data_IF_531098130086
#
_entry.id   IF_531098130086
#
_cell.length_a   1.000
_cell.length_b   1.000
_cell.length_c   1.000
_cell.angle_alpha   90.00
_cell.angle_beta   90.00
_cell.angle_gamma   90.00
#
_symmetry.space_group_name_H-M   'P 1'
#
loop_
_entity.id
_entity.type
_entity.pdbx_description
1 polymer ?
#
# COMPACT_ATOMS: atom_id res chain seq x y z
N UNK A 1 12.16 -19.47 1.58
CA UNK A 1 11.03 -19.72 2.23
C UNK A 1 11.55 -18.62 3.62
N UNK A 2 11.12 -17.67 4.42
CA UNK A 2 11.67 -17.05 5.48
C UNK A 2 11.91 -15.23 5.36
N UNK A 3 10.69 -14.87 4.89
CA UNK A 3 11.06 -13.21 4.87
C UNK A 3 9.63 -12.63 5.18
N UNK A 4 8.43 -13.20 5.91
CA UNK A 4 7.14 -13.12 5.54
C UNK A 4 6.66 -12.32 7.28
N UNK A 5 8.27 -13.42 8.26
CA UNK A 5 7.75 -13.49 9.53
C UNK A 5 8.56 -11.57 9.97
N UNK A 6 9.53 -11.37 9.68
CA UNK A 6 10.17 -9.94 9.62
C UNK A 6 9.13 -8.38 9.56
N UNK A 7 8.49 -8.71 8.65
CA UNK A 7 7.40 -7.23 8.34
C UNK A 7 6.19 -7.25 9.69
N UNK A 8 6.48 -8.57 10.28
CA UNK A 8 5.23 -8.84 11.70
C UNK A 8 5.68 -8.26 12.82
N UNK A 9 6.89 -8.98 12.96
CA UNK A 9 7.96 -8.80 13.86
C UNK A 9 9.09 -7.67 14.35
N UNK A 10 8.58 -7.01 13.32
CA UNK A 10 9.43 -5.56 12.84
C UNK A 10 7.96 -4.63 13.33
N UNK A 11 6.62 -4.85 13.46
CA UNK A 11 5.68 -4.11 13.76
C UNK A 11 5.52 -3.92 14.90
N UNK A 12 5.21 -5.49 15.34
CA UNK A 12 5.25 -5.62 16.82
C UNK A 12 6.46 -5.20 17.83
N UNK A 13 7.54 -5.14 17.06
CA UNK A 13 8.83 -4.47 17.84
C UNK A 13 8.64 -3.18 18.11
N UNK A 14 8.40 -2.31 16.72
CA UNK A 14 7.79 -1.17 16.44
C UNK A 14 7.03 -0.47 17.49
N UNK A 15 5.52 -1.02 17.27
CA UNK A 15 4.77 -0.64 18.95
C UNK A 15 5.28 -1.07 20.19
N UNK A 16 5.93 -1.44 20.64
CA UNK A 16 6.45 -2.01 21.66
C UNK A 16 7.90 -0.65 22.26
N UNK A 17 7.84 -0.52 21.51
CA UNK A 17 9.01 0.79 21.70
C UNK A 17 8.78 2.27 21.35
N UNK A 18 7.77 1.91 21.26
CA UNK A 18 6.69 3.50 20.90
C UNK A 18 6.74 4.22 19.86
N UNK A 19 8.28 3.42 18.69
CA UNK A 19 8.53 4.01 17.43
C UNK A 19 6.97 4.36 16.25
N UNK A 20 7.14 5.16 15.81
CA UNK A 20 6.17 5.61 14.10
C UNK A 20 7.37 5.01 13.33
N UNK A 21 6.09 3.43 12.58
CA UNK A 21 6.64 2.91 11.69
C UNK A 21 7.22 3.83 10.08
N UNK A 22 6.81 4.75 9.61
CA UNK A 22 6.64 5.93 8.82
C UNK A 22 8.47 5.95 8.31
N UNK A 23 9.39 5.69 8.89
CA UNK A 23 10.66 6.28 8.18
C UNK A 23 10.97 5.36 7.72
N UNK A 24 10.45 3.90 7.24
CA UNK A 24 11.36 2.87 6.95
C UNK A 24 10.86 2.54 5.40
N UNK A 25 9.48 3.05 4.96
CA UNK A 25 8.78 3.04 3.47
C UNK A 25 9.86 4.36 2.65
N UNK A 26 10.78 4.47 3.11
CA UNK A 26 11.84 5.66 1.81
C UNK A 26 12.35 4.01 1.33
N UNK A 27 13.12 3.38 2.15
CA UNK A 27 13.84 2.59 1.91
C UNK A 27 13.77 1.74 0.15
N UNK A 28 12.21 1.42 0.07
CA UNK A 28 11.47 1.43 -1.32
C UNK A 28 11.49 2.14 -2.30
N UNK A 29 12.23 3.46 -2.05
CA UNK A 29 12.45 4.51 -3.37
C UNK A 29 14.17 3.44 -4.14
N UNK A 30 13.67 3.18 -5.18
CA UNK A 30 14.50 2.77 -5.87
C UNK A 30 14.55 3.72 -7.07
N UNK A 31 16.07 3.66 -7.78
CA UNK A 31 15.86 4.66 -9.27
C UNK A 31 15.05 4.03 -10.32
N UNK A 32 14.67 5.20 -11.46
CA UNK A 32 13.56 4.74 -12.26
C UNK A 32 13.89 3.38 -13.12
N UNK A 33 13.90 1.99 -12.80
CA UNK A 33 13.60 0.91 -13.91
C UNK A 33 13.00 1.26 -14.92
N UNK A 34 13.49 1.12 -16.37
CA UNK A 34 12.78 0.82 -17.60
C UNK A 34 12.31 -0.93 -17.46
N UNK A 35 11.19 -0.97 -17.11
CA UNK A 35 10.42 -2.49 -16.96
C UNK A 35 10.27 -2.38 -18.97
N UNK A 36 10.51 -4.12 -18.84
CA UNK A 36 9.55 -4.54 -20.37
C UNK A 36 7.97 -4.38 -20.00
N UNK A 37 7.49 -4.55 -21.75
CA UNK A 37 5.87 -4.10 -21.18
C UNK A 37 5.94 -5.91 -21.00
N UNK A 38 4.43 -5.46 -20.26
CA UNK A 38 3.06 -6.55 -19.95
C UNK A 38 3.15 -7.50 -21.07
N UNK A 39 2.84 -7.12 -22.17
CA UNK A 39 2.35 -7.87 -23.24
C UNK A 39 4.09 -8.90 -23.91
N UNK A 40 4.80 -8.01 -23.32
CA UNK A 40 6.21 -8.73 -24.30
C UNK A 40 5.83 -9.85 -23.38
N UNK A 41 5.95 -9.95 -21.82
CA UNK A 41 6.13 -11.33 -20.99
C UNK A 41 5.12 -12.51 -20.60
N UNK A 42 3.44 -11.25 -20.69
CA UNK A 42 2.58 -12.25 -20.30
C UNK A 42 1.47 -12.19 -21.52
N UNK A 43 0.63 -13.25 -21.57
CA UNK A 43 -1.04 -13.69 -22.03
C UNK A 43 -1.44 -12.66 -21.63
N UNK A 44 -2.16 -11.35 -21.79
CA UNK A 44 -2.58 -10.49 -21.33
C UNK A 44 -4.47 -10.63 -22.07
N UNK A 45 -5.52 -11.00 -21.11
CA UNK A 45 -6.36 -10.95 -21.75
C UNK A 45 -7.56 -9.72 -21.08
N UNK A 46 -8.40 -8.93 -21.97
CA UNK A 46 -9.33 -7.87 -21.07
C UNK A 46 -10.74 -7.85 -21.55
N UNK A 47 -11.15 -8.05 -20.53
CA UNK A 47 -13.08 -7.74 -20.84
C UNK A 47 -13.71 -7.06 -20.11
N UNK A 48 -15.14 -6.75 -20.50
CA UNK A 48 -15.81 -6.34 -19.71
C UNK A 48 -16.17 -7.08 -18.29
N UNK A 49 -16.14 -6.14 -16.90
CA UNK A 49 -16.64 -7.18 -16.11
C UNK A 49 -17.95 -7.87 -16.27
N UNK A 50 -18.20 -8.93 -15.59
CA UNK A 50 -19.60 -9.81 -15.80
C UNK A 50 -20.17 -9.37 -14.24
N UNK A 51 -21.50 -9.09 -14.78
CA UNK A 51 -22.47 -8.49 -14.30
C UNK A 51 -22.70 -8.80 -12.61
N UNK A 52 -22.26 -9.96 -12.13
CA UNK A 52 -22.45 -10.31 -10.64
C UNK A 52 -21.20 -9.88 -9.83
N UNK A 53 -19.96 -10.12 -10.53
CA UNK A 53 -18.75 -9.58 -9.82
C UNK A 53 -19.04 -7.67 -9.80
N UNK A 54 -19.61 -7.01 -10.96
CA UNK A 54 -19.51 -5.59 -10.54
C UNK A 54 -20.40 -5.48 -9.53
N UNK A 55 -21.64 -5.89 -9.51
CA UNK A 55 -22.99 -5.57 -8.19
C UNK A 55 -21.92 -5.71 -7.27
N UNK A 56 -21.42 -6.68 -6.65
CA UNK A 56 -20.33 -6.84 -5.61
C UNK A 56 -19.65 -6.09 -5.07
N UNK A 57 -18.66 -5.75 -5.90
CA UNK A 57 -17.70 -4.84 -5.97
C UNK A 57 -17.91 -3.73 -5.95
N UNK A 58 -19.51 -2.95 -6.51
CA UNK A 58 -19.79 -2.36 -6.50
C UNK A 58 -20.32 -1.21 -5.11
N UNK A 59 -21.20 -2.40 -4.60
CA UNK A 59 -21.83 -2.72 -3.21
C UNK A 59 -20.61 -2.52 -2.13
N UNK A 60 -19.76 -2.91 -2.37
CA UNK A 60 -18.17 -2.76 -1.42
C UNK A 60 -18.21 -1.55 -1.06
N UNK A 61 -17.62 -1.26 -2.75
CA UNK A 61 -17.25 0.43 -2.60
C UNK A 61 -18.22 1.39 -2.18
N UNK A 62 -19.40 1.33 -2.63
CA UNK A 62 -20.46 2.43 -1.92
C UNK A 62 -20.52 2.37 -0.74
N UNK A 63 -20.03 1.66 0.45
CA UNK A 63 -20.08 1.72 1.52
C UNK A 63 -18.85 2.70 1.79
N UNK A 64 -17.68 3.09 1.14
CA UNK A 64 -16.48 3.92 1.29
C UNK A 64 -17.41 5.41 0.53
N UNK A 65 -18.13 5.29 0.27
CA UNK A 65 -18.28 6.53 -0.49
C UNK A 65 -17.84 6.72 -2.27
N UNK A 66 -17.41 5.53 -3.02
CA UNK A 66 -16.83 5.19 -4.28
C UNK A 66 -18.05 4.78 -5.04
N UNK A 67 -18.11 5.45 -5.79
CA UNK A 67 -19.00 4.99 -7.54
C UNK A 67 -18.16 4.61 -8.48
N UNK A 68 -18.22 3.18 -8.73
CA UNK A 68 -18.09 3.00 -10.12
C UNK A 68 -18.92 2.63 -11.09
N UNK A 69 -18.42 2.85 -12.41
CA UNK A 69 -19.20 3.10 -13.91
C UNK A 69 -18.65 1.27 -14.34
N UNK A 70 -18.61 1.23 -15.43
CA UNK A 70 -18.12 0.76 -16.34
C UNK A 70 -16.79 -0.10 -16.13
N UNK A 71 -16.41 -1.10 -15.26
CA UNK A 71 -15.69 -2.07 -14.87
C UNK A 71 -14.79 -2.62 -15.93
N UNK A 72 -13.57 -2.36 -16.14
CA UNK A 72 -13.19 -3.60 -17.14
C UNK A 72 -12.03 -4.50 -16.01
N UNK A 73 -12.30 -5.77 -16.50
CA UNK A 73 -10.96 -6.86 -16.45
C UNK A 73 -10.15 -6.96 -17.00
N UNK A 74 -8.85 -6.92 -15.99
CA UNK A 74 -7.79 -7.59 -16.66
C UNK A 74 -6.70 -8.80 -16.41
N UNK A 75 -6.92 -10.00 -17.03
CA UNK A 75 -5.77 -10.75 -16.63
C UNK A 75 -4.64 -11.37 -17.59
N UNK A 76 -3.59 -11.43 -16.53
CA UNK A 76 -2.17 -11.59 -16.71
C UNK A 76 -2.17 -12.60 -16.56
N UNK A 77 -1.72 -14.14 -17.59
CA UNK A 77 -1.57 -15.19 -17.42
C UNK A 77 0.24 -14.99 -18.12
N UNK A 78 0.99 -16.17 -17.96
CA UNK A 78 2.51 -17.35 -17.88
C UNK A 78 1.85 -16.93 -19.58
N UNK A 79 2.74 -16.98 -20.51
CA UNK A 79 2.88 -17.46 -21.90
C UNK A 79 2.56 -18.59 -22.37
N UNK A 80 1.75 -18.75 -23.45
CA UNK A 80 1.27 -20.28 -23.37
C UNK A 80 0.48 -21.27 -22.36
N UNK A 81 -0.37 -20.68 -21.30
CA UNK A 81 -1.54 -21.18 -20.63
C UNK A 81 -2.50 -21.10 -21.18
N UNK A 82 -3.25 -21.56 -20.85
CA UNK A 82 -4.73 -21.90 -21.66
C UNK A 82 -5.58 -21.06 -21.32
N UNK A 83 -6.82 -20.98 -21.62
CA UNK A 83 -7.89 -20.31 -20.91
C UNK A 83 -8.56 -20.62 -19.68
N UNK A 84 -8.18 -22.20 -19.57
CA UNK A 84 -8.74 -22.79 -18.16
C UNK A 84 -7.65 -22.40 -17.36
N UNK A 85 -6.55 -21.87 -17.30
CA UNK A 85 -5.88 -21.87 -16.20
C UNK A 85 -5.64 -20.49 -15.58
N UNK A 86 -5.54 -20.45 -13.60
CA UNK A 86 -5.64 -19.21 -13.44
C UNK A 86 -4.65 -18.32 -13.91
N UNK A 87 -5.16 -16.92 -13.99
CA UNK A 87 -4.31 -16.24 -14.01
C UNK A 87 -3.39 -15.41 -12.83
N UNK A 88 -2.44 -15.07 -12.81
CA UNK A 88 -1.30 -14.68 -11.81
C UNK A 88 -1.86 -13.58 -11.32
N UNK A 89 -2.66 -12.97 -12.08
CA UNK A 89 -3.06 -11.62 -11.65
C UNK A 89 -4.29 -11.58 -12.62
N UNK A 90 -5.20 -10.60 -11.50
CA UNK A 90 -6.37 -11.01 -11.90
C UNK A 90 -7.14 -9.26 -11.23
N UNK A 91 -7.25 -8.45 -12.51
CA UNK A 91 -7.81 -6.76 -11.23
C UNK A 91 -8.45 -6.29 -12.58
N UNK A 92 -9.36 -5.57 -11.85
CA UNK A 92 -10.42 -4.68 -12.32
C UNK A 92 -10.13 -3.53 -12.21
N UNK A 93 -10.46 -2.39 -13.02
CA UNK A 93 -10.37 -1.47 -12.94
C UNK A 93 -11.53 -0.61 -13.70
N UNK A 94 -11.37 0.76 -13.26
CA UNK A 94 -12.12 1.60 -13.52
C UNK A 94 -11.68 2.84 -13.73
N UNK A 95 -11.31 3.25 -14.53
CA UNK A 95 -10.52 4.30 -15.87
C UNK A 95 -11.12 5.21 -15.42
N UNK A 96 -12.24 5.77 -15.36
CA UNK A 96 -12.62 7.14 -15.57
C UNK A 96 -13.37 7.24 -14.30
N UNK A 97 -13.31 6.05 -12.49
CA UNK A 97 -13.58 6.64 -11.68
C UNK A 97 -12.41 7.08 -10.97
N UNK A 98 -11.50 6.14 -11.60
CA UNK A 98 -9.91 6.37 -10.57
C UNK A 98 -10.21 5.19 -9.39
N UNK A 99 -10.45 4.18 -10.08
CA UNK A 99 -10.50 3.11 -8.96
C UNK A 99 -9.71 1.38 -9.95
N UNK A 100 -8.98 0.80 -8.78
CA UNK A 100 -8.53 -0.54 -9.13
C UNK A 100 -8.89 -1.30 -8.19
N UNK A 101 -9.43 -2.74 -8.21
CA UNK A 101 -9.42 -3.21 -7.41
C UNK A 101 -8.73 -4.85 -8.09
N UNK A 102 -7.94 -5.10 -7.17
CA UNK A 102 -7.01 -6.48 -7.27
C UNK A 102 -7.73 -7.46 -6.71
N UNK A 103 -8.15 -8.41 -7.44
CA UNK A 103 -9.14 -9.22 -6.60
C UNK A 103 -8.06 -10.75 -6.46
N UNK A 104 -7.11 -11.32 -7.30
CA UNK A 104 -6.63 -12.53 -7.31
C UNK A 104 -4.91 -12.04 -8.03
N UNK A 105 -4.22 -11.75 -6.88
CA UNK A 105 -2.81 -11.61 -7.48
C UNK A 105 -2.22 -12.39 -6.16
N UNK A 106 -1.52 -13.71 -7.15
CA UNK A 106 -0.72 -14.77 -6.17
C UNK A 106 0.32 -15.14 -7.10
N UNK A 107 1.51 -14.30 -6.39
CA UNK A 107 3.06 -14.39 -7.01
C UNK A 107 3.17 -15.96 -7.24
N UNK A 108 3.03 -16.69 -6.83
CA UNK A 108 3.33 -17.94 -7.10
C UNK A 108 2.30 -18.92 -8.54
N UNK A 109 1.88 -18.01 -8.84
CA UNK A 109 0.89 -18.80 -10.24
C UNK A 109 2.46 -18.06 -11.27
N UNK A 110 2.84 -16.95 -10.91
CA UNK A 110 3.90 -16.41 -11.97
C UNK A 110 4.84 -17.42 -12.28
N UNK A 111 4.92 -18.10 -13.43
CA UNK A 111 5.99 -19.42 -13.59
C UNK A 111 6.97 -18.32 -14.24
N UNK A 112 7.33 -16.99 -14.67
CA UNK A 112 8.40 -16.70 -15.30
C UNK A 112 9.62 -16.37 -14.17
N UNK A 113 10.55 -16.53 -15.03
CA UNK A 113 12.02 -16.90 -14.32
C UNK A 113 12.59 -15.45 -13.64
N UNK A 114 13.31 -15.35 -12.48
CA UNK A 114 13.55 -14.16 -11.55
C UNK A 114 13.75 -12.89 -12.45
N UNK A 115 14.89 -13.58 -13.30
CA UNK A 115 14.69 -11.80 -14.63
C UNK A 115 13.51 -11.58 -15.90
N UNK A 116 12.80 -12.65 -15.43
CA UNK A 116 11.52 -12.12 -16.59
C UNK A 116 10.29 -12.19 -15.85
N UNK A 117 10.07 -12.04 -14.66
CA UNK A 117 9.09 -11.46 -13.85
C UNK A 117 8.89 -10.00 -13.70
N UNK A 118 7.57 -9.36 -14.16
CA UNK A 118 7.67 -8.05 -13.71
C UNK A 118 6.97 -8.38 -12.08
N UNK A 119 7.33 -7.14 -11.67
CA UNK A 119 7.00 -6.71 -10.18
C UNK A 119 5.51 -7.05 -10.28
N UNK A 120 4.59 -7.63 -9.19
CA UNK A 120 3.16 -7.31 -8.86
C UNK A 120 2.82 -5.71 -8.61
N UNK A 121 3.51 -4.39 -8.56
CA UNK A 121 3.49 -3.72 -8.33
C UNK A 121 3.21 -2.89 -9.95
N UNK A 122 4.35 -3.55 -10.55
CA UNK A 122 4.64 -3.08 -12.14
C UNK A 122 3.28 -3.29 -13.17
N UNK A 123 2.92 -4.82 -12.72
CA UNK A 123 1.55 -5.76 -13.50
C UNK A 123 0.28 -4.70 -13.44
N UNK A 124 0.13 -4.30 -12.12
CA UNK A 124 -0.55 -2.93 -12.05
C UNK A 124 -0.86 -1.83 -12.47
N UNK A 125 0.73 -1.31 -12.03
CA UNK A 125 0.65 -0.23 -12.85
C UNK A 125 0.52 -0.28 -14.49
N UNK A 126 1.26 -1.08 -15.17
CA UNK A 126 1.02 -1.18 -16.58
C UNK A 126 -1.01 -1.77 -16.89
N UNK A 127 -1.50 -2.39 -16.34
CA UNK A 127 -2.71 -2.56 -16.27
C UNK A 127 -3.56 -1.26 -15.98
N UNK A 128 -3.37 -0.48 -15.20
CA UNK A 128 -4.01 0.27 -14.98
C UNK A 128 -3.51 1.63 -16.08
N UNK A 129 -2.83 1.74 -16.85
CA UNK A 129 -2.50 2.60 -17.99
C UNK A 129 -3.58 2.11 -18.96
N UNK A 130 -3.46 0.80 -19.23
CA UNK A 130 -4.58 0.14 -20.25
C UNK A 130 -5.55 0.95 -20.26
N UNK A 131 -6.00 0.51 -18.65
CA UNK A 131 -7.41 1.07 -18.48
C UNK A 131 -7.76 2.28 -18.62
N UNK A 132 -6.88 3.93 -17.83
CA UNK A 132 -7.21 4.56 -18.26
C UNK A 132 -7.19 5.12 -19.95
N UNK A 133 -6.54 4.07 -20.64
CA UNK A 133 -6.06 4.57 -22.04
C UNK A 133 -7.72 4.04 -22.90
N UNK A 134 -8.40 2.99 -22.79
CA UNK A 134 -9.61 2.64 -23.05
C UNK A 134 -10.55 3.43 -22.50
N UNK A 135 -10.48 4.37 -21.94
CA UNK A 135 -11.98 5.12 -21.02
C UNK A 135 -11.41 6.90 -21.13
N UNK A 136 -9.97 7.56 -22.37
CA UNK A 136 -9.72 8.51 -22.41
C UNK A 136 -9.59 9.66 -21.06
N UNK A 137 -8.89 8.65 -20.06
CA UNK A 137 -8.67 8.94 -18.60
C UNK A 137 -7.67 9.08 -18.93
N UNK A 138 -6.75 9.99 -17.26
CA UNK A 138 -5.82 10.26 -17.21
C UNK A 138 -4.91 9.45 -16.24
N UNK A 139 -3.78 8.76 -16.05
CA UNK A 139 -3.11 8.04 -15.14
C UNK A 139 -2.76 8.72 -13.69
N UNK A 140 -2.86 10.68 -13.62
CA UNK A 140 -3.01 11.10 -12.34
C UNK A 140 -4.91 11.03 -11.74
N UNK A 141 -5.47 10.39 -12.69
CA UNK A 141 -7.45 10.32 -12.00
C UNK A 141 -7.21 9.06 -11.54
N UNK A 142 -6.09 8.28 -10.89
CA UNK A 142 -6.21 7.03 -9.54
C UNK A 142 -6.55 7.96 -8.41
N UNK A 143 -7.77 7.63 -7.48
CA UNK A 143 -8.01 7.75 -6.40
C UNK A 143 -7.95 6.65 -5.68
N UNK A 144 -8.04 5.53 -5.45
CA UNK A 144 -8.71 4.26 -5.14
C UNK A 144 -7.83 3.05 -5.37
N UNK A 145 -7.29 2.14 -4.79
CA UNK A 145 -6.76 0.70 -4.83
C UNK A 145 -7.13 -0.38 -3.78
N UNK A 146 -7.66 -0.64 -4.09
CA UNK A 146 -8.61 -1.76 -3.21
C UNK A 146 -7.91 -3.00 -3.74
N UNK A 147 -7.48 -3.69 -2.30
CA UNK A 147 -7.55 -4.94 -2.25
C UNK A 147 -8.22 -5.93 -1.50
N UNK A 148 -8.94 -6.72 -3.00
CA UNK A 148 -9.99 -7.25 -2.20
C UNK A 148 -9.59 -9.09 -2.31
N UNK A 149 -10.74 -9.60 -0.59
CA UNK A 149 -10.42 -10.72 -0.04
C UNK A 149 -8.94 -11.29 0.02
N UNK A 150 -8.32 -10.24 0.70
CA UNK A 150 -6.73 -10.97 1.21
C UNK A 150 -6.64 -12.27 1.84
N UNK A 151 -6.32 -13.06 0.87
CA UNK A 151 -5.73 -14.29 1.78
C UNK A 151 -4.84 -14.69 2.06
N UNK A 152 -3.47 -13.72 2.00
CA UNK A 152 -2.04 -13.72 2.42
C UNK A 152 -2.15 -13.73 4.14
N UNK A 153 -1.58 -14.17 4.80
CA UNK A 153 -1.41 -14.39 6.32
C UNK A 153 -0.88 -13.15 7.42
N UNK A 154 0.44 -13.03 5.89
CA UNK A 154 0.52 -11.98 6.60
C UNK A 154 -0.01 -10.18 6.48
N UNK A 155 -0.47 -9.94 5.42
CA UNK A 155 -1.64 -9.16 5.72
C UNK A 155 -2.57 -9.36 6.74
N UNK A 156 -3.43 -10.69 6.62
CA UNK A 156 -4.27 -10.74 7.28
C UNK A 156 -4.13 -10.60 8.64
N UNK A 157 -3.11 -10.90 9.44
CA UNK A 157 -2.48 -11.11 10.53
C UNK A 157 -2.31 -9.26 11.16
N UNK A 158 -1.91 -8.42 10.34
CA UNK A 158 -1.53 -7.39 10.62
C UNK A 158 -2.76 -6.78 10.81
N UNK A 159 -4.34 -6.31 9.60
CA UNK A 159 -5.34 -6.09 9.61
C UNK A 159 -6.08 -6.53 11.09
N UNK A 160 -5.73 -7.82 11.81
CA UNK A 160 -6.16 -8.19 12.72
C UNK A 160 -5.77 -7.43 14.38
N UNK A 161 -4.51 -7.64 14.16
CA UNK A 161 -3.46 -6.30 14.98
C UNK A 161 -3.81 -5.24 15.30
N UNK A 162 -4.05 -4.18 14.01
CA UNK A 162 -4.39 -3.10 13.62
C UNK A 162 -5.48 -2.59 14.43
N UNK A 163 -6.66 -3.85 13.95
CA UNK A 163 -8.47 -3.94 14.69
C UNK A 163 -8.30 -3.41 16.26
N UNK A 164 -6.93 -4.65 16.54
CA UNK A 164 -6.93 -4.65 18.52
C UNK A 164 -6.66 -3.73 19.12
N UNK A 165 -5.58 -2.96 18.32
CA UNK A 165 -4.44 -1.72 18.81
C UNK A 165 -4.92 -0.37 18.57
N UNK A 166 -5.63 -0.24 17.22
CA UNK A 166 -5.40 0.92 16.70
C UNK A 166 -6.52 1.84 17.99
N UNK A 167 -6.19 3.18 18.39
CA UNK A 167 -7.37 3.95 19.10
C UNK A 167 -7.90 5.08 18.46
N UNK A 168 -7.67 5.12 17.40
CA UNK A 168 -8.40 6.57 16.33
C UNK A 168 -8.98 5.43 15.09
N UNK A 169 -9.13 4.88 15.36
CA UNK A 169 -9.91 3.97 14.64
C UNK A 169 -11.40 4.21 14.34
N UNK A 170 -12.31 4.86 12.99
CA UNK A 170 -13.22 5.75 13.17
C UNK A 170 -14.25 4.18 12.58
N UNK A 171 -15.31 4.03 13.55
CA UNK A 171 -15.99 2.86 13.21
C UNK A 171 -17.03 3.72 12.79
N UNK A 172 -17.31 3.34 10.72
CA UNK A 172 -18.52 3.88 10.75
C UNK A 172 -19.16 3.37 11.11
N UNK A 173 -20.81 3.93 10.64
CA UNK A 173 -22.39 3.01 10.65
C UNK A 173 -22.41 1.25 10.25
N UNK A 174 -21.57 1.52 8.88
CA UNK A 174 -21.73 0.38 7.77
C UNK A 174 -20.61 -0.53 8.36
N UNK A 175 -20.08 -0.70 9.49
CA UNK A 175 -18.85 -1.72 10.17
C UNK A 175 -17.26 -1.31 8.88
N UNK A 176 -17.24 -0.24 8.68
CA UNK A 176 -16.33 -0.13 8.26
C UNK A 176 -14.55 0.55 9.23
N UNK A 177 -13.65 0.13 9.02
CA UNK A 177 -12.63 0.63 9.85
C UNK A 177 -11.41 1.35 9.28
N UNK A 178 -11.70 2.89 9.47
CA UNK A 178 -10.50 3.96 8.79
C UNK A 178 -9.39 3.95 9.89
N UNK A 179 -8.35 3.90 9.37
CA UNK A 179 -6.80 4.20 9.68
C UNK A 179 -6.21 5.37 9.15
N UNK A 180 -5.79 6.21 9.64
CA UNK A 180 -4.54 7.57 9.19
C UNK A 180 -3.97 7.69 9.21
N UNK A 181 -2.79 8.20 8.86
CA UNK A 181 -1.32 8.32 9.16
C UNK A 181 -1.09 8.77 10.88
N UNK A 182 -1.93 9.05 11.66
CA UNK A 182 -1.62 9.32 12.71
C UNK A 182 -2.07 7.79 13.62
N UNK A 183 -2.22 6.55 12.73
CA UNK A 183 -2.70 4.71 13.10
C UNK A 183 -1.69 4.26 13.05
N UNK A 184 -1.38 3.42 14.54
CA UNK A 184 -0.21 2.49 13.84
C UNK A 184 -0.62 1.27 12.68
N UNK A 185 -1.99 0.98 12.84
CA UNK A 185 -2.74 0.05 11.64
C UNK A 185 -2.43 0.59 10.32
N UNK A 186 -2.68 2.07 10.17
CA UNK A 186 -2.05 2.72 8.62
C UNK A 186 -0.96 1.82 8.41
N UNK A 187 -0.06 2.34 9.06
CA UNK A 187 1.49 1.87 8.86
C UNK A 187 1.74 0.25 8.57
N UNK A 188 0.88 -0.43 9.57
CA UNK A 188 1.30 -1.64 9.34
C UNK A 188 0.54 -2.26 8.38
N UNK A 189 -0.84 -2.18 7.95
CA UNK A 189 -1.05 -2.25 6.52
C UNK A 189 -0.83 -1.61 5.47
N UNK A 190 -0.05 -1.11 5.19
CA UNK A 190 0.52 -0.56 4.11
C UNK A 190 2.37 -0.86 3.74
N UNK A 191 2.77 -1.44 5.49
CA UNK A 191 3.76 -2.02 5.05
C UNK A 191 3.68 -3.66 4.70
N UNK A 192 2.47 -4.55 4.97
CA UNK A 192 1.99 -5.72 4.57
C UNK A 192 2.51 -6.14 2.95
N UNK A 193 2.69 -7.14 2.30
CA UNK A 193 3.23 -7.28 0.69
C UNK A 193 1.83 -6.91 0.21
N UNK A 194 0.38 -7.02 0.64
CA UNK A 194 -0.43 -6.15 -0.36
C UNK A 194 -0.56 -4.94 -0.05
N UNK A 195 -0.45 -4.45 1.41
CA UNK A 195 -0.37 -2.77 1.38
C UNK A 195 1.16 -1.91 0.52
N UNK A 196 2.34 -3.12 0.73
CA UNK A 196 3.59 -2.41 0.15
C UNK A 196 4.02 -2.39 -1.19
N UNK A 197 3.20 -3.37 -2.09
CA UNK A 197 2.63 -3.57 -3.29
C UNK A 197 2.65 -2.52 -3.65
N UNK A 198 0.96 -1.70 -3.44
CA UNK A 198 0.38 -0.73 -3.79
C UNK A 198 1.23 0.22 -3.36
N UNK A 199 1.96 0.61 -2.12
CA UNK A 199 2.75 1.48 -1.79
C UNK A 199 4.23 1.60 -2.75
N UNK A 200 4.36 0.45 -2.89
CA UNK A 200 6.00 0.72 -4.75
C UNK A 200 5.12 1.29 -6.08
N UNK A 201 4.07 0.39 -6.06
CA UNK A 201 3.53 1.36 -7.16
C UNK A 201 3.17 2.62 -7.71
N UNK A 202 2.56 3.44 -6.43
CA UNK A 202 2.51 4.91 -5.84
C UNK A 202 4.13 5.42 -6.35
N UNK A 203 4.94 4.95 -5.65
CA UNK A 203 6.25 5.23 -5.59
C UNK A 203 7.09 5.56 -6.73
N UNK A 204 6.98 4.52 -7.33
CA UNK A 204 7.54 4.29 -8.56
C UNK A 204 7.45 4.89 -9.84
N UNK A 205 5.46 5.60 -9.60
CA UNK A 205 5.01 6.01 -10.72
C UNK A 205 4.27 7.43 -10.19
N UNK A 206 4.74 8.01 -9.31
CA UNK A 206 4.48 9.37 -8.45
C UNK A 206 4.41 10.41 -9.51
N UNK A 207 5.25 10.49 -10.69
CA UNK A 207 5.62 11.82 -11.64
C UNK A 207 4.24 11.65 -12.60
N UNK A 208 3.81 10.78 -12.82
CA UNK A 208 2.66 10.40 -13.57
C UNK A 208 0.95 10.36 -13.10
N UNK A 209 1.69 9.48 -11.91
CA UNK A 209 0.56 9.70 -10.78
C UNK A 209 -0.45 11.12 -9.81
N UNK A 210 0.99 11.74 -10.00
CA UNK A 210 0.74 13.44 -9.76
C UNK A 210 1.30 13.76 -7.82
N UNK A 211 2.14 12.73 -7.81
CA UNK A 211 2.61 12.95 -6.12
C UNK A 211 1.61 12.75 -4.78
N UNK A 212 0.47 12.18 -4.90
CA UNK A 212 -0.68 11.72 -4.48
C UNK A 212 0.26 10.51 -3.12
N UNK A 213 -0.51 10.89 -2.27
CA UNK A 213 -0.11 10.65 -0.71
C UNK A 213 -1.34 9.58 -0.62
N UNK A 214 -1.13 8.53 0.13
CA UNK A 214 -2.39 8.20 0.83
C UNK A 214 -3.09 8.60 1.93
N UNK A 215 -3.92 8.67 1.90
CA UNK A 215 -5.12 9.83 2.91
C UNK A 215 -5.35 8.81 4.03
N UNK A 216 -6.04 7.58 3.52
CA UNK A 216 -6.60 6.83 4.94
C UNK A 216 -6.49 5.91 3.91
N UNK A 217 -6.59 4.23 5.05
CA UNK A 217 -6.94 3.07 4.51
C UNK A 217 -7.80 2.65 4.83
N UNK A 218 -8.81 1.96 4.55
CA UNK A 218 -10.17 1.66 5.00
C UNK A 218 -10.01 0.13 4.75
N UNK A 219 -10.85 -1.08 5.99
CA UNK A 219 -10.76 -1.99 6.44
C UNK A 219 -11.80 -2.26 5.85
N UNK A 220 -12.81 -2.94 5.00
CA UNK A 220 -14.18 -3.40 4.49
C UNK A 220 -14.53 -4.57 5.57
N UNK A 221 -15.27 -4.76 6.33
CA UNK A 221 -15.86 -5.70 6.87
C UNK A 221 -17.29 -6.46 5.69
N UNK A 222 -16.74 -8.10 5.55
CA UNK A 222 -17.99 -8.50 4.74
C UNK A 222 -18.70 -9.33 6.09
N UNK A 223 -18.63 -8.95 7.43
CA UNK A 223 -19.51 -9.27 8.23
C UNK A 223 -19.29 -9.04 9.15
N UNK A 224 -19.22 -9.94 10.95
CA UNK A 224 -18.99 -9.62 12.06
C UNK A 224 -17.47 -8.25 12.74
N UNK A 225 -17.75 -7.08 13.51
CA UNK A 225 -16.45 -6.66 13.50
C UNK A 225 -15.78 -7.07 14.55
N UNK A 226 -16.34 -8.19 15.43
CA UNK A 226 -15.48 -8.85 16.30
C UNK A 226 -14.43 -9.93 15.71
N UNK A 227 -13.25 -9.27 15.82
CA UNK A 227 -11.85 -10.21 14.91
C UNK A 227 -11.30 -11.01 16.36
N UNK A 228 -11.93 -12.29 16.32
CA UNK A 228 -11.22 -13.16 17.50
C UNK A 228 -10.23 -13.61 16.91
N UNK A 229 -9.73 -13.68 15.39
CA UNK A 229 -9.03 -14.50 14.56
C UNK A 229 -8.28 -13.56 13.26
N UNK A 230 -7.39 -14.08 12.79
CA UNK A 230 -6.84 -13.23 11.72
C UNK A 230 -8.02 -13.58 10.66
N UNK A 231 -8.86 -12.82 9.80
CA UNK A 231 -9.95 -13.63 8.72
C UNK A 231 -9.65 -12.89 7.57
N UNK A 232 -9.99 -13.46 6.39
CA UNK A 232 -9.91 -12.40 4.76
C UNK A 232 -10.75 -11.39 4.95
N UNK A 233 -10.13 -10.38 4.60
CA UNK A 233 -10.63 -9.10 4.85
C UNK A 233 -10.01 -8.26 3.15
N UNK A 234 -11.08 -7.42 2.67
CA UNK A 234 -10.80 -6.33 1.67
C UNK A 234 -10.94 -5.05 2.09
N UNK A 235 -9.74 -4.89 1.46
CA UNK A 235 -8.90 -3.28 2.13
C UNK A 235 -9.00 -2.18 0.97
N UNK A 236 -9.41 -1.23 1.37
CA UNK A 236 -9.16 0.18 0.30
C UNK A 236 -7.88 1.26 0.52
N UNK A 237 -7.36 1.42 -0.34
CA UNK A 237 -6.21 2.38 0.27
C UNK A 237 -6.75 3.92 -0.63
N UNK A 238 -7.07 4.73 0.06
CA UNK A 238 -8.01 6.25 -0.29
C UNK A 238 -6.83 7.17 -0.86
N UNK A 239 -6.23 7.73 -1.66
CA UNK A 239 -5.28 8.61 -2.38
C UNK A 239 -6.27 9.66 -1.88
N UNK A 240 -5.19 11.43 -1.59
CA UNK A 240 -5.51 12.29 -1.21
C UNK A 240 -5.79 13.10 -2.57
N UNK A 241 -6.89 13.60 -2.85
CA UNK A 241 -6.97 14.90 -4.23
C UNK A 241 -5.87 15.75 -4.44
N UNK A 242 -5.32 16.23 -3.23
CA UNK A 242 -4.01 16.70 -3.50
C UNK A 242 -2.97 16.19 -3.72
N UNK A 243 -2.20 17.20 -4.92
CA UNK A 243 -1.57 16.87 -5.59
C UNK A 243 0.00 17.68 -5.20
N UNK A 244 1.03 17.25 -4.48
CA UNK A 244 1.82 17.55 -3.56
C UNK A 244 3.34 17.34 -4.61
N UNK A 245 3.64 17.99 -5.34
CA UNK A 245 4.93 18.03 -5.81
C UNK A 245 5.72 18.49 -4.91
N UNK A 246 6.90 17.41 -4.90
CA UNK A 246 7.62 17.45 -3.58
C UNK A 246 8.78 19.03 -3.07
N UNK A 247 8.20 20.02 -2.42
CA UNK A 247 8.91 21.02 -1.89
C UNK A 247 9.98 20.84 -2.56
N UNK A 248 11.12 21.28 -3.74
CA UNK A 248 12.22 21.68 -3.89
C UNK A 248 13.31 21.51 -2.45
N UNK A 249 13.81 20.75 -1.96
CA UNK A 249 14.63 20.71 -0.89
C UNK A 249 15.75 21.75 -1.52
N UNK A 250 15.55 22.91 -1.11
CA UNK A 250 16.80 23.86 -1.17
C UNK A 250 18.29 23.29 -1.43
N UNK A 251 18.21 23.44 -3.02
CA UNK A 251 19.71 23.19 -2.98
C UNK A 251 21.00 23.80 -1.83
N UNK A 252 22.04 22.97 -1.09
CA UNK A 252 22.98 24.08 -0.59
C UNK A 252 23.38 24.48 -1.65
N UNK A 253 23.30 26.06 -1.26
CA UNK A 253 23.78 27.11 -2.16
C UNK A 253 25.11 26.83 -1.74
N UNK A 254 26.35 27.04 -2.47
CA UNK A 254 27.38 26.60 -2.94
C UNK A 254 27.70 28.46 -2.46
N UNK A 255 27.27 28.70 -1.84
CA UNK A 255 28.24 30.05 -1.01
C UNK A 255 27.75 30.31 0.39
N UNK A 256 29.36 30.45 0.87
CA UNK A 256 30.30 29.90 2.31
C UNK A 256 29.75 31.32 2.73
N UNK A 257 28.73 31.33 3.16
CA UNK A 257 28.04 32.17 4.47
C UNK A 257 28.78 31.48 5.64
N UNK A 258 29.84 31.88 6.48
CA UNK A 258 30.24 31.72 7.46
C UNK A 258 29.40 31.75 8.65
N UNK A 259 28.86 30.88 9.18
CA UNK A 259 27.91 30.15 10.16
C UNK A 259 29.31 30.93 11.64
N UNK A 260 29.30 32.17 11.82
CA UNK A 260 29.67 32.19 12.98
C UNK A 260 29.02 31.40 14.28
N UNK A 261 29.40 30.85 15.00
CA UNK A 261 28.98 30.20 16.08
C UNK A 261 29.03 31.02 17.14
N UNK A 262 27.89 31.91 17.51
CA UNK A 262 27.74 32.53 18.90
C UNK A 262 27.95 31.16 19.97
N UNK A 263 29.24 31.69 20.66
CA UNK A 263 29.80 30.84 21.86
C UNK A 263 28.12 31.56 23.02
N UNK A 264 27.26 30.74 23.35
CA UNK A 264 26.28 30.57 24.24
C UNK A 264 26.92 29.84 25.20
N UNK A 265 27.24 31.17 26.76
CA UNK A 265 27.54 30.77 28.00
C UNK A 265 27.08 29.73 28.35
N UNK A 266 27.53 28.35 29.33
CA UNK A 266 27.16 27.33 29.73
C UNK A 266 25.76 28.00 30.80
N UNK A 267 24.83 27.84 31.09
CA UNK A 267 24.06 27.93 31.79
C UNK A 267 23.91 26.57 33.02
N UNK A 268 24.67 27.22 34.33
CA UNK A 268 24.70 26.17 35.15
C UNK A 268 23.40 25.86 35.84
N UNK A 269 23.25 24.48 36.19
CA UNK A 269 22.38 23.96 37.37
C UNK A 269 21.42 22.82 36.62
N UNK A 270 22.00 21.87 36.98
CA UNK A 270 21.74 20.69 37.05
C UNK A 270 22.24 20.05 37.76
N UNK A 271 21.37 19.08 39.00
CA UNK A 271 22.56 18.04 39.83
C UNK A 271 22.41 17.10 39.10
N UNK A 272 23.63 16.14 39.68
CA UNK A 272 24.11 14.66 39.24
C UNK A 272 22.93 13.74 38.94
N UNK A 273 22.61 12.92 38.33
CA UNK A 273 21.79 11.52 38.82
C UNK A 273 22.70 10.50 39.23
N UNK A 274 21.96 10.94 40.80
CA UNK A 274 22.97 9.51 41.13
C UNK A 274 23.08 8.29 40.69
N UNK A 275 23.63 7.67 40.66
CA UNK A 275 23.96 6.05 40.01
C UNK A 275 23.75 5.05 41.21
N UNK A 276 22.40 4.22 41.25
CA UNK A 276 22.85 3.54 41.99
C UNK A 276 22.24 1.47 40.93
N UNK A 277 22.47 0.98 41.52
CA UNK A 277 24.01 0.16 42.18
C UNK A 277 24.06 -1.08 41.50
N UNK A 278 25.18 -1.11 41.71
CA UNK A 278 25.79 -3.16 41.45
C UNK A 278 25.16 -4.06 42.19
N UNK A 279 24.74 -4.86 41.74
CA UNK A 279 24.24 -6.57 41.70
C UNK A 279 25.27 -7.38 41.98
N UNK A 280 26.18 -7.58 43.03
CA UNK A 280 27.44 -8.46 42.79
C UNK A 280 26.14 -10.20 43.53
N UNK A 281 26.76 -10.68 42.43
CA UNK A 281 26.61 -12.36 42.52
C UNK A 281 27.84 -13.12 43.34
N UNK A 282 27.30 -13.32 44.60
CA UNK A 282 28.29 -14.34 44.94
C UNK A 282 27.15 -15.88 44.97
#
# INVERSE_FOLDING_TARGET
MSSTLNAYDEYLAAIERGKRLCKELQSFVQEPLTYPTMQSLYDVEMNPLRINTKKIIQRTLAGCGLSTSEMMYIDVRNIGKGEYDDAAYANHFDGRSGVVVCSENYKDRDENGLGQRLWPSEILWQSWLVAVKNRESKPSDLHAVVRFRVVNNATKRLIWESARRSTCTIEGENGLREYTNWDQGYHAILGSPNGGSTMRMLLDHKREIGYRTVERVVVLDEGNLALDKPQTRSFLILLSPRRTPPTRIPRPTACGAHFKVRKTKPLHGWPPLKDKGKIGLK
#
